data_IF_835398071992
#
_entry.id   IF_835398071992
#
_cell.length_a   1.000
_cell.length_b   1.000
_cell.length_c   1.000
_cell.angle_alpha   90.00
_cell.angle_beta   90.00
_cell.angle_gamma   90.00
#
_symmetry.space_group_name_H-M   'P 1'
#
loop_
_entity.id
_entity.type
_entity.pdbx_description
1 polymer ?
#
# COMPACT_ATOMS: atom_id res chain seq x y z
N UNK A 1 5.02 18.10 -8.63
CA UNK A 1 4.45 16.75 -8.81
C UNK A 1 5.51 16.79 -7.06
N UNK A 2 4.00 16.72 -6.12
CA UNK A 2 4.38 16.05 -4.88
C UNK A 2 3.85 14.16 -4.69
N UNK A 3 5.65 14.18 -3.76
CA UNK A 3 5.84 13.05 -3.72
C UNK A 3 4.86 12.01 -2.95
N UNK A 4 3.48 12.40 -2.53
CA UNK A 4 2.28 12.31 -1.70
C UNK A 4 1.55 11.22 -3.04
N UNK A 5 1.83 11.65 -4.29
CA UNK A 5 1.07 10.59 -5.08
C UNK A 5 1.55 9.34 -5.97
N UNK A 6 2.63 9.60 -5.84
CA UNK A 6 3.60 8.38 -6.20
C UNK A 6 3.54 7.12 -5.46
N UNK A 7 2.62 6.11 -6.28
CA UNK A 7 2.43 4.38 -5.58
C UNK A 7 3.34 3.43 -6.12
N UNK A 8 3.74 2.83 -4.61
CA UNK A 8 4.46 2.02 -5.82
C UNK A 8 3.76 0.68 -5.59
N UNK A 9 3.32 -0.10 -6.59
CA UNK A 9 2.42 -1.61 -6.72
C UNK A 9 3.02 -2.50 -6.41
N UNK A 10 3.31 -3.63 -5.33
CA UNK A 10 3.65 -4.88 -5.54
C UNK A 10 2.74 -5.99 -5.53
N UNK A 11 3.10 -6.61 -6.11
CA UNK A 11 2.14 -7.48 -7.05
C UNK A 11 3.03 -8.86 -7.39
N UNK A 12 1.90 -9.86 -7.56
CA UNK A 12 3.03 -11.01 -8.44
C UNK A 12 2.53 -10.35 -9.96
N UNK A 13 3.46 -10.53 -10.80
CA UNK A 13 3.08 -10.02 -12.42
C UNK A 13 2.09 -11.14 -12.98
N UNK A 14 0.68 -10.47 -12.76
CA UNK A 14 -0.36 -11.25 -13.43
C UNK A 14 -1.07 -10.38 -14.12
N UNK A 15 -1.94 -10.69 -14.61
CA UNK A 15 -3.41 -9.56 -15.40
C UNK A 15 -3.71 -8.92 -14.59
N UNK A 16 -4.15 -9.24 -13.42
CA UNK A 16 -4.63 -8.61 -12.41
C UNK A 16 -4.03 -7.48 -11.82
N UNK A 17 -2.57 -7.39 -11.40
CA UNK A 17 -1.79 -5.96 -11.31
C UNK A 17 -1.61 -5.11 -12.26
N UNK A 18 -1.77 -5.43 -13.77
CA UNK A 18 -2.00 -4.45 -14.50
C UNK A 18 -2.93 -3.94 -14.96
N UNK A 19 -4.06 -4.62 -14.18
CA UNK A 19 -5.67 -3.89 -14.11
C UNK A 19 -6.33 -2.95 -13.36
N UNK A 20 -5.15 -3.72 -11.76
CA UNK A 20 -5.23 -2.36 -10.71
C UNK A 20 -4.60 -1.70 -11.05
N UNK A 21 -3.40 -1.38 -11.16
CA UNK A 21 -2.55 -0.31 -11.99
C UNK A 21 -2.81 0.55 -12.61
N UNK A 22 -3.87 0.30 -13.65
CA UNK A 22 -4.53 1.03 -14.69
C UNK A 22 -5.51 1.55 -14.16
N UNK A 23 -6.22 0.66 -13.43
CA UNK A 23 -7.34 1.65 -12.22
C UNK A 23 -7.20 2.71 -11.53
N UNK A 24 -5.74 2.67 -10.73
CA UNK A 24 -5.33 3.25 -9.35
C UNK A 24 -4.66 4.52 -10.69
N UNK A 25 -4.45 4.20 -11.59
CA UNK A 25 -3.75 5.69 -12.62
C UNK A 25 -4.59 6.56 -12.83
N UNK A 26 -6.00 6.02 -13.26
CA UNK A 26 -7.38 6.54 -13.81
C UNK A 26 -7.78 7.24 -12.86
N UNK A 27 -7.82 6.86 -11.14
CA UNK A 27 -7.86 7.72 -10.34
C UNK A 27 -7.08 8.80 -9.87
N UNK A 28 -6.30 9.03 -10.24
CA UNK A 28 -5.08 10.21 -10.49
C UNK A 28 -4.15 9.50 -9.65
N UNK A 29 -3.52 8.57 -9.08
CA UNK A 29 -2.41 8.24 -8.63
C UNK A 29 -1.44 7.58 -9.58
N UNK A 30 0.16 8.46 -9.42
CA UNK A 30 1.05 7.80 -10.58
C UNK A 30 1.81 6.46 -9.87
N UNK A 31 1.07 5.27 -10.41
CA UNK A 31 1.05 4.08 -10.17
C UNK A 31 2.68 3.49 -10.90
N UNK A 32 3.79 3.10 -9.98
CA UNK A 32 5.00 2.31 -10.21
C UNK A 32 4.71 0.89 -10.10
N UNK A 33 4.82 -0.21 -10.97
CA UNK A 33 4.58 -1.34 -11.19
C UNK A 33 5.51 -1.82 -10.43
N UNK A 34 5.90 -2.75 -9.11
CA UNK A 34 7.55 -3.53 -8.53
C UNK A 34 7.39 -5.26 -8.81
N UNK A 35 8.24 -5.42 -9.41
CA UNK A 35 8.07 -6.84 -8.81
C UNK A 35 8.83 -7.63 -7.89
N UNK A 36 9.94 -6.60 -7.45
CA UNK A 36 10.53 -7.36 -6.05
C UNK A 36 11.56 -6.56 -5.38
N UNK A 37 10.87 -5.66 -3.90
CA UNK A 37 11.81 -5.13 -3.02
C UNK A 37 12.65 -4.41 -3.51
N UNK A 38 13.22 -3.51 -4.57
CA UNK A 38 13.58 -2.36 -3.97
C UNK A 38 12.56 -1.27 -4.01
N UNK A 39 11.86 -1.42 -3.01
CA UNK A 39 11.08 -0.05 -2.88
C UNK A 39 11.61 1.24 -2.95
N UNK A 40 11.87 2.45 -3.45
CA UNK A 40 12.51 3.40 -3.61
C UNK A 40 11.84 4.69 -2.38
N UNK A 41 12.68 4.56 -1.61
CA UNK A 41 12.20 5.95 -0.68
C UNK A 41 11.43 6.93 -0.94
N UNK A 42 11.16 7.50 -2.46
CA UNK A 42 10.51 8.14 -3.03
C UNK A 42 8.74 8.05 -2.92
N UNK A 43 8.45 6.94 -2.94
CA UNK A 43 6.95 6.73 -2.98
C UNK A 43 5.87 7.40 -1.76
N UNK A 44 4.59 8.19 -2.20
CA UNK A 44 4.14 8.08 -0.51
C UNK A 44 3.28 6.99 -0.18
N UNK A 45 3.33 6.24 -1.12
CA UNK A 45 2.34 5.30 -0.19
C UNK A 45 3.16 3.68 -0.91
N UNK A 46 3.08 2.63 -0.18
CA UNK A 46 3.06 1.64 -0.83
C UNK A 46 2.04 0.81 -0.94
N UNK A 47 1.56 -0.36 -2.05
CA UNK A 47 0.49 -1.52 -1.80
C UNK A 47 0.87 -2.43 -2.45
N UNK A 48 0.65 -3.34 -1.22
CA UNK A 48 1.21 -4.69 -1.55
C UNK A 48 0.20 -5.56 -1.32
N UNK A 49 -0.27 -6.74 -2.78
CA UNK A 49 -0.85 -7.58 -2.41
C UNK A 49 -0.20 -8.81 -2.23
N UNK A 50 -0.58 -9.46 -0.90
CA UNK A 50 0.31 -10.37 -0.45
C UNK A 50 -1.31 -11.66 -0.38
N UNK A 51 -1.22 -12.07 -1.23
CA UNK A 51 -2.27 -13.22 -1.74
C UNK A 51 -1.79 -14.23 -1.23
N UNK A 52 -0.67 -14.69 -1.23
CA UNK A 52 -0.01 -15.89 -1.73
C UNK A 52 1.03 -15.97 -0.19
N UNK A 53 1.04 -15.15 0.49
CA UNK A 53 2.28 -14.77 1.76
C UNK A 53 2.35 -15.50 2.97
N UNK A 54 2.88 -16.54 3.40
CA UNK A 54 2.82 -16.90 5.06
C UNK A 54 2.77 -15.42 5.87
N UNK A 55 2.39 -16.12 7.12
CA UNK A 55 1.67 -15.04 7.73
C UNK A 55 3.20 -14.37 8.81
N UNK A 56 3.87 -15.12 8.63
CA UNK A 56 5.33 -14.68 9.40
C UNK A 56 6.04 -14.41 8.46
N UNK A 57 6.47 -14.81 7.31
CA UNK A 57 6.83 -13.98 6.28
C UNK A 57 6.43 -11.91 5.80
N UNK A 58 5.34 -12.57 5.73
CA UNK A 58 4.08 -11.16 5.54
C UNK A 58 4.46 -10.13 6.92
N UNK A 59 4.85 -10.18 8.01
CA UNK A 59 4.55 -9.97 9.21
C UNK A 59 6.61 -9.03 9.10
N UNK A 60 7.56 -10.36 8.60
CA UNK A 60 8.79 -10.00 8.75
C UNK A 60 9.13 -8.77 7.36
N UNK A 61 8.63 -9.10 5.94
CA UNK A 61 8.90 -8.23 5.24
C UNK A 61 8.55 -6.33 5.07
N UNK A 62 6.69 -6.54 6.20
CA UNK A 62 5.97 -5.39 6.97
C UNK A 62 7.03 -4.66 7.65
N UNK A 63 7.50 -5.47 8.26
CA UNK A 63 8.57 -4.90 9.59
C UNK A 63 9.42 -4.33 8.57
N UNK A 64 10.50 -4.94 8.36
CA UNK A 64 11.44 -4.46 6.89
C UNK A 64 11.12 -3.13 6.26
N UNK A 65 10.08 -2.89 5.64
CA UNK A 65 9.65 -1.68 4.90
C UNK A 65 9.40 -0.28 6.12
N UNK A 66 8.63 -0.50 7.23
CA UNK A 66 8.42 -0.01 8.56
C UNK A 66 10.10 0.76 8.76
N UNK A 67 11.04 -0.05 8.72
CA UNK A 67 12.34 0.55 9.21
C UNK A 67 13.02 1.24 7.90
N UNK A 68 12.94 0.85 6.90
CA UNK A 68 13.67 1.74 5.64
C UNK A 68 13.07 2.73 5.19
N UNK A 69 11.56 2.73 5.19
CA UNK A 69 10.67 3.91 4.53
C UNK A 69 10.18 4.65 5.48
N UNK A 70 10.99 5.29 6.52
CA UNK A 70 10.37 6.58 7.03
C UNK A 70 8.90 7.38 6.78
N UNK A 71 8.96 7.46 5.59
CA UNK A 71 7.72 8.64 5.67
C UNK A 71 6.98 7.85 4.45
N UNK A 72 6.50 6.33 4.05
CA UNK A 72 5.80 5.96 3.26
C UNK A 72 4.52 4.96 3.84
N UNK A 73 3.12 5.32 3.40
CA UNK A 73 2.31 4.70 3.94
C UNK A 73 2.26 3.13 3.43
N UNK A 74 2.33 2.25 4.01
CA UNK A 74 1.77 0.62 3.93
C UNK A 74 0.51 -0.01 3.71
N UNK A 75 -0.35 0.09 2.59
CA UNK A 75 -1.44 -0.88 2.51
C UNK A 75 -1.04 -2.32 2.08
N UNK A 76 -1.78 -3.29 3.38
CA UNK A 76 -0.98 -4.13 2.65
C UNK A 76 -2.81 -5.21 2.51
N UNK A 77 -2.65 -5.99 1.34
CA UNK A 77 -4.32 -6.66 0.92
C UNK A 77 -3.59 -8.20 1.24
N UNK A 78 -4.12 -8.87 2.19
CA UNK A 78 -4.08 -10.22 2.20
C UNK A 78 -5.02 -10.92 2.91
N UNK A 79 -5.55 -12.75 2.60
CA UNK A 79 -6.36 -12.66 3.17
C UNK A 79 -6.23 -13.19 4.92
N UNK A 80 -5.05 -12.83 5.13
CA UNK A 80 -4.48 -13.62 6.66
C UNK A 80 -4.21 -12.15 7.46
N UNK A 81 -5.33 -10.92 7.68
CA UNK A 81 -5.10 -9.41 7.98
C UNK A 81 -4.84 -9.75 9.75
N UNK A 82 -5.02 -10.76 10.58
CA UNK A 82 -4.95 -10.82 11.84
C UNK A 82 -3.76 -10.80 12.00
N UNK A 83 -2.25 -11.58 11.08
CA UNK A 83 -1.01 -11.42 11.32
C UNK A 83 0.11 -10.27 11.48
N UNK A 84 -0.83 -9.37 11.15
CA UNK A 84 -0.59 -7.69 11.08
C UNK A 84 -1.26 -7.20 12.12
N UNK A 85 -1.61 -7.68 13.27
CA UNK A 85 -2.73 -6.82 14.16
C UNK A 85 -1.69 -6.12 14.83
N UNK A 86 -0.42 -6.48 15.45
CA UNK A 86 0.15 -6.04 16.68
C UNK A 86 1.02 -5.20 15.80
N UNK A 87 1.07 -5.10 14.91
CA UNK A 87 2.11 -4.29 13.93
C UNK A 87 1.71 -3.08 13.52
N UNK A 88 -0.11 -3.66 13.19
CA UNK A 88 -1.08 -2.39 12.77
C UNK A 88 -1.51 -1.45 14.39
N UNK A 89 -1.24 -1.92 15.16
CA UNK A 89 -1.60 -1.44 16.62
C UNK A 89 -0.07 -0.71 16.86
N UNK A 90 1.10 -0.86 16.45
CA UNK A 90 2.06 -0.99 16.83
C UNK A 90 2.61 0.78 15.60
N UNK A 91 1.70 0.80 14.57
CA UNK A 91 1.85 1.71 13.13
C UNK A 91 0.90 2.21 12.86
N UNK A 92 -0.27 2.00 13.25
CA UNK A 92 -1.53 2.91 12.58
C UNK A 92 -1.50 3.42 11.93
N UNK A 93 -0.76 4.63 12.02
CA UNK A 93 -0.65 6.27 11.03
C UNK A 93 -0.17 5.60 9.90
N UNK A 94 0.57 4.60 9.88
CA UNK A 94 1.55 4.33 8.70
C UNK A 94 1.01 2.99 7.75
N UNK A 95 0.80 1.54 8.42
CA UNK A 95 0.47 0.50 8.22
C UNK A 95 -1.23 0.26 8.14
N UNK A 96 -1.66 -0.01 7.18
CA UNK A 96 -3.17 -0.52 7.15
C UNK A 96 -3.45 -2.36 6.20
N UNK A 97 -4.01 -2.87 6.61
CA UNK A 97 -4.35 -4.63 6.41
C UNK A 97 -5.84 -4.40 5.67
N UNK A 98 -5.93 -4.28 4.88
CA UNK A 98 -7.05 -5.22 4.12
C UNK A 98 -7.38 -6.18 3.57
N UNK A 99 -8.21 -7.23 4.25
CA UNK A 99 -9.06 -8.27 3.76
C UNK A 99 -9.06 -8.60 2.69
N UNK A 100 -8.18 -9.71 1.76
CA UNK A 100 -8.37 -9.98 0.50
C UNK A 100 -9.59 -11.21 0.47
N UNK A 101 -10.81 -10.69 -0.61
CA UNK A 101 -10.36 -9.61 -1.70
C UNK A 101 -10.81 -8.14 -1.61
N UNK A 102 -10.03 -7.62 -2.02
CA UNK A 102 -10.25 -5.94 -2.50
C UNK A 102 -10.97 -5.54 -4.03
N UNK A 103 -11.67 -4.49 -4.10
CA UNK A 103 -12.16 -3.92 -5.08
C UNK A 103 -11.34 -2.64 -4.82
N UNK A 104 -10.74 -2.32 -6.29
CA UNK A 104 -10.14 -0.91 -6.89
C UNK A 104 -10.60 0.24 -5.97
N UNK A 105 -12.17 0.34 -5.79
CA UNK A 105 -12.58 2.21 -4.97
C UNK A 105 -12.23 1.79 -3.23
N UNK A 106 -11.86 0.42 -2.94
CA UNK A 106 -11.59 0.21 -1.59
C UNK A 106 -9.66 0.93 -0.95
N UNK A 107 -9.07 0.71 -2.06
CA UNK A 107 -7.47 0.63 -2.41
C UNK A 107 -7.59 2.63 -2.73
N UNK A 108 -8.17 3.02 -3.05
CA UNK A 108 -8.26 4.31 -3.80
C UNK A 108 -9.05 5.14 -2.12
N UNK A 109 -10.16 4.48 -1.20
CA UNK A 109 -10.31 5.16 -0.47
C UNK A 109 -9.39 5.44 0.62
N UNK A 110 -8.40 4.36 0.84
CA UNK A 110 -7.18 3.67 2.13
C UNK A 110 -5.82 5.00 1.14
N UNK A 111 -6.02 5.34 0.34
CA UNK A 111 -4.97 6.24 -0.02
C UNK A 111 -5.50 7.21 -0.32
N UNK A 112 -6.79 7.79 0.01
CA UNK A 112 -7.32 8.99 -0.26
C UNK A 112 -7.49 9.27 1.28
N UNK A 113 -8.00 8.46 2.47
CA UNK A 113 -8.55 8.88 3.71
C UNK A 113 -7.16 9.17 4.44
N UNK A 114 -5.99 9.25 3.88
CA UNK A 114 -4.64 9.54 4.52
C UNK A 114 -4.26 10.72 4.06
N UNK A 115 -4.93 10.80 2.78
CA UNK A 115 -4.23 12.69 2.63
C UNK A 115 -5.05 14.22 3.55
N UNK A 116 -5.91 13.49 4.44
CA UNK A 116 -5.77 14.52 5.62
C UNK A 116 -6.78 15.68 4.65
N UNK A 117 -8.18 16.23 5.19
CA UNK A 117 -8.82 17.53 4.76
C UNK A 117 -7.87 18.63 4.43
N UNK A 118 -8.11 18.66 2.93
CA UNK A 118 -7.31 19.59 2.23
C UNK A 118 -7.82 21.30 3.03
N UNK A 119 -7.25 21.83 3.39
CA UNK A 119 -7.39 23.01 4.24
C UNK A 119 -8.23 23.90 3.06
N UNK A 120 -9.71 24.04 3.59
CA UNK A 120 -10.44 25.38 2.98
C UNK A 120 -9.36 26.53 3.31
N UNK A 121 -9.18 26.90 2.42
CA UNK A 121 -8.52 27.94 2.26
C UNK A 121 -9.58 29.42 2.45
N UNK A 122 -9.64 30.31 3.56
CA UNK A 122 -10.06 31.55 3.83
C UNK A 122 -11.24 31.55 3.28
#
# INVERSE_FOLDING_TARGET
>A
MTAERRVGLVAVADGSRSALAEYLRSAGFDVVECDELAVPSSFGALVWRADDTDGAELVARVRSWLRLARHQRIIVVTSRPAALRDVVAAHGERLFALPAPVFGWELVEALRATQGPKPRGA
#
